data_IF_763938214186
#
_entry.id   IF_763938214186
#
_cell.length_a   1.000
_cell.length_b   1.000
_cell.length_c   1.000
_cell.angle_alpha   90.00
_cell.angle_beta   90.00
_cell.angle_gamma   90.00
#
_symmetry.space_group_name_H-M   'P 1'
#
loop_
_entity.id
_entity.type
_entity.pdbx_description
1 polymer ?
#
# COMPACT_ATOMS: atom_id res chain seq x y z
N UNK A 1 -20.97 1.86 26.20
CA UNK A 1 -21.89 1.64 27.08
C UNK A 1 -21.39 0.75 27.90
N UNK A 2 -19.55 0.58 28.31
CA UNK A 2 -19.53 -0.42 29.42
C UNK A 2 -19.17 -2.08 28.71
N UNK A 3 -19.75 -2.31 27.50
CA UNK A 3 -19.67 -3.43 26.74
C UNK A 3 -18.38 -3.94 26.04
N UNK A 4 -17.80 -4.98 25.96
CA UNK A 4 -17.04 -5.18 25.26
C UNK A 4 -17.85 -5.40 23.31
N UNK A 5 -17.18 -6.11 22.43
CA UNK A 5 -17.84 -5.61 21.29
C UNK A 5 -16.19 -6.17 20.25
N UNK A 6 -16.93 -7.82 19.55
CA UNK A 6 -16.12 -8.58 18.62
C UNK A 6 -16.70 -8.34 17.15
N UNK A 7 -15.55 -8.40 16.50
CA UNK A 7 -15.54 -8.57 15.06
C UNK A 7 -14.87 -10.17 14.58
N UNK A 8 -16.25 -10.60 13.43
CA UNK A 8 -15.28 -11.94 12.93
C UNK A 8 -15.63 -11.98 11.86
N UNK A 9 -14.92 -12.43 11.04
CA UNK A 9 -15.05 -12.75 9.68
C UNK A 9 -15.31 -13.94 9.37
N UNK A 10 -15.81 -14.15 8.38
CA UNK A 10 -17.23 -15.18 8.07
C UNK A 10 -17.51 -15.68 6.38
N UNK A 11 -17.44 -16.58 6.36
CA UNK A 11 -18.10 -17.23 4.88
C UNK A 11 -19.52 -18.19 4.68
N UNK A 12 -20.33 -17.10 4.52
CA UNK A 12 -21.73 -17.99 4.57
C UNK A 12 -21.76 -18.88 3.29
N UNK A 13 -22.96 -19.91 3.08
CA UNK A 13 -23.07 -20.67 2.44
C UNK A 13 -23.30 -20.02 0.27
N UNK A 14 -23.63 -18.73 0.67
CA UNK A 14 -23.79 -17.74 -0.89
C UNK A 14 -22.89 -16.95 -1.03
N UNK A 15 -22.08 -17.23 -0.39
CA UNK A 15 -20.38 -17.19 -0.90
C UNK A 15 -20.29 -15.49 -1.08
N UNK A 16 -20.94 -14.69 0.00
CA UNK A 16 -20.58 -13.50 0.03
C UNK A 16 -20.07 -13.15 1.40
N UNK A 17 -18.31 -12.93 1.59
CA UNK A 17 -17.86 -12.41 2.42
C UNK A 17 -18.75 -11.31 3.49
N UNK A 18 -18.40 -12.19 4.91
CA UNK A 18 -19.23 -11.15 5.57
C UNK A 18 -18.41 -10.74 7.14
N UNK A 19 -19.01 -9.89 7.45
CA UNK A 19 -18.27 -9.64 9.12
C UNK A 19 -19.84 -9.76 10.01
N UNK A 20 -19.72 -10.78 11.20
CA UNK A 20 -20.62 -10.70 12.78
C UNK A 20 -20.09 -9.82 14.04
N UNK A 21 -20.84 -9.38 14.26
CA UNK A 21 -21.09 -8.63 15.23
C UNK A 21 -21.41 -9.14 16.35
N UNK A 22 -20.13 -9.30 17.56
CA UNK A 22 -20.82 -9.81 19.17
C UNK A 22 -20.54 -8.97 20.62
N UNK A 23 -21.63 -8.93 21.24
CA UNK A 23 -21.35 -8.59 22.56
C UNK A 23 -21.16 -9.60 23.40
N UNK A 24 -20.51 -8.82 24.54
CA UNK A 24 -20.48 -9.48 26.20
C UNK A 24 -20.52 -8.53 27.41
N UNK A 25 -20.92 -8.12 28.39
CA UNK A 25 -20.92 -7.56 29.30
C UNK A 25 -19.64 -7.95 30.40
N UNK A 26 -19.37 -9.23 30.19
CA UNK A 26 -17.91 -9.52 30.96
C UNK A 26 -16.68 -9.89 30.23
N UNK A 27 -16.56 -10.26 28.65
CA UNK A 27 -15.64 -10.54 28.08
C UNK A 27 -15.24 -11.71 27.89
N UNK A 28 -16.44 -12.83 28.79
CA UNK A 28 -16.31 -13.93 28.39
C UNK A 28 -17.77 -14.80 27.61
N UNK A 29 -18.62 -14.36 28.42
CA UNK A 29 -20.25 -14.83 27.87
C UNK A 29 -20.74 -13.90 26.15
N UNK A 30 -20.20 -14.24 24.79
CA UNK A 30 -20.87 -13.46 23.87
C UNK A 30 -22.05 -13.91 23.35
N UNK A 31 -22.27 -13.25 22.83
CA UNK A 31 -23.45 -13.07 22.27
C UNK A 31 -23.77 -12.47 20.95
N UNK A 32 -24.20 -13.02 19.79
CA UNK A 32 -24.54 -12.54 18.62
C UNK A 32 -25.07 -11.37 18.60
N UNK A 33 -25.10 -10.45 17.79
CA UNK A 33 -25.56 -8.67 17.71
C UNK A 33 -26.36 -8.85 15.91
N UNK A 34 -25.79 -8.93 15.46
CA UNK A 34 -25.80 -8.88 14.13
C UNK A 34 -24.86 -9.45 12.89
N UNK A 35 -25.26 -8.84 11.60
CA UNK A 35 -24.65 -8.77 10.40
C UNK A 35 -24.04 -7.52 10.46
N UNK A 36 -22.30 -7.22 10.73
CA UNK A 36 -22.40 -5.64 10.92
C UNK A 36 -22.01 -5.31 9.37
N UNK A 37 -21.36 -5.85 8.40
CA UNK A 37 -21.25 -5.86 6.87
C UNK A 37 -21.79 -7.01 6.11
N UNK A 38 -22.11 -7.07 4.84
CA UNK A 38 -21.84 -8.24 3.85
C UNK A 38 -21.77 -7.78 2.44
N UNK A 39 -21.04 -7.93 1.90
CA UNK A 39 -20.09 -8.05 0.61
C UNK A 39 -21.38 -7.87 -0.16
N UNK A 40 -22.37 -8.64 -0.13
CA UNK A 40 -23.36 -8.75 -1.61
C UNK A 40 -22.82 -9.91 -3.31
N UNK A 41 -21.55 -10.45 -2.77
CA UNK A 41 -20.92 -11.35 -3.85
C UNK A 41 -20.03 -9.67 -4.73
N UNK A 42 -19.72 -8.98 -4.22
CA UNK A 42 -19.06 -7.69 -4.70
C UNK A 42 -17.48 -8.40 -4.39
N UNK A 43 -16.53 -8.38 -2.96
CA UNK A 43 -15.51 -8.37 -2.41
C UNK A 43 -15.65 -9.41 -2.14
N UNK A 44 -15.65 -10.89 -2.85
CA UNK A 44 -14.60 -12.43 -2.28
C UNK A 44 -15.74 -12.86 -1.50
N UNK A 45 -15.68 -13.97 -1.17
CA UNK A 45 -16.64 -15.07 -0.32
C UNK A 45 -16.59 -15.36 1.32
N UNK A 46 -15.14 -14.63 1.65
CA UNK A 46 -14.63 -15.06 2.48
C UNK A 46 -13.62 -13.86 2.74
N UNK A 47 -14.41 -12.78 4.29
CA UNK A 47 -13.51 -11.76 4.96
C UNK A 47 -12.64 -11.85 5.93
N UNK A 48 -11.58 -12.54 5.89
CA UNK A 48 -10.57 -12.74 7.08
C UNK A 48 -9.96 -11.22 7.95
N UNK A 49 -9.41 -11.52 8.82
CA UNK A 49 -8.85 -10.08 9.40
C UNK A 49 -9.68 -8.96 9.84
N UNK A 50 -11.24 -8.98 10.03
CA UNK A 50 -11.61 -7.89 10.30
C UNK A 50 -10.67 -7.02 11.34
N UNK A 51 -11.02 -5.73 11.36
CA UNK A 51 -10.33 -4.56 12.41
C UNK A 51 -12.00 -3.76 11.74
N UNK A 52 -12.15 -2.74 13.25
CA UNK A 52 -13.55 -2.16 13.24
C UNK A 52 -13.19 -1.12 14.20
N UNK A 53 -13.14 0.31 13.50
CA UNK A 53 -13.32 1.37 14.50
C UNK A 53 -13.61 2.44 14.28
N UNK A 54 -13.48 3.74 15.10
CA UNK A 54 -13.91 5.21 14.57
C UNK A 54 -12.34 5.64 14.38
N UNK A 55 -12.25 6.77 13.11
CA UNK A 55 -11.13 7.40 12.79
C UNK A 55 -11.76 8.73 11.86
N UNK A 56 -11.70 9.77 12.18
CA UNK A 56 -11.80 11.15 12.08
C UNK A 56 -13.72 11.28 11.99
N UNK A 57 -14.17 10.77 13.09
CA UNK A 57 -15.73 11.14 13.17
C UNK A 57 -16.49 10.00 11.82
N UNK A 58 -15.70 8.79 11.15
CA UNK A 58 -16.36 7.92 10.58
C UNK A 58 -15.83 6.69 11.37
N UNK A 59 -16.69 5.60 10.71
CA UNK A 59 -16.66 4.09 11.07
C UNK A 59 -15.70 3.52 9.90
N UNK A 60 -14.76 2.90 10.19
CA UNK A 60 -13.38 2.08 9.17
C UNK A 60 -13.77 0.36 9.65
N UNK A 61 -13.81 0.08 8.75
CA UNK A 61 -13.88 -1.59 8.49
C UNK A 61 -12.51 -2.15 7.60
N UNK A 62 -11.57 -2.14 8.02
CA UNK A 62 -10.79 -3.23 7.25
C UNK A 62 -11.16 -4.51 7.38
N UNK A 63 -10.56 -5.19 6.13
CA UNK A 63 -10.50 -6.63 6.03
C UNK A 63 -9.63 -7.30 4.86
N UNK A 64 -8.97 -8.84 4.74
CA UNK A 64 -8.29 -8.74 3.61
C UNK A 64 -9.48 -10.09 3.10
N UNK A 65 -10.26 -9.78 2.20
CA UNK A 65 -11.10 -10.92 1.54
C UNK A 65 -9.99 -12.03 0.63
N UNK A 66 -10.87 -12.88 0.28
CA UNK A 66 -10.37 -14.22 0.03
C UNK A 66 -11.31 -14.29 -1.59
N UNK A 67 -10.83 -14.70 -2.57
CA UNK A 67 -11.19 -15.40 -3.97
C UNK A 67 -12.00 -13.86 -4.60
N UNK A 68 -11.23 -12.55 -4.52
CA UNK A 68 -12.16 -11.60 -4.75
C UNK A 68 -11.90 -11.17 -6.84
N UNK A 69 -13.05 -10.95 -6.90
CA UNK A 69 -12.21 -10.60 -8.42
C UNK A 69 -12.53 -9.27 -8.60
N UNK A 70 -11.73 -8.99 -10.16
CA UNK A 70 -10.63 -7.75 -10.02
C UNK A 70 -12.16 -7.19 -10.53
N UNK A 71 -11.90 -5.68 -10.43
CA UNK A 71 -12.79 -4.36 -10.60
C UNK A 71 -11.81 -3.12 -10.98
N UNK A 72 -11.29 -3.33 -12.24
CA UNK A 72 -10.70 -1.86 -12.85
C UNK A 72 -9.41 -2.33 -11.98
N UNK A 73 -8.56 -1.16 -11.91
CA UNK A 73 -7.13 -1.37 -11.21
C UNK A 73 -7.51 -0.89 -9.61
N UNK A 74 -8.48 -0.72 -9.04
CA UNK A 74 -9.26 -0.70 -7.72
C UNK A 74 -8.94 -2.10 -7.11
N UNK A 75 -9.07 -3.32 -7.52
CA UNK A 75 -9.30 -4.27 -7.23
C UNK A 75 -8.58 -5.43 -7.77
N UNK A 76 -7.91 -6.09 -7.41
CA UNK A 76 -7.21 -7.29 -7.98
C UNK A 76 -7.98 -8.71 -8.03
N UNK A 77 -7.87 -9.58 -8.30
CA UNK A 77 -8.39 -10.86 -8.37
C UNK A 77 -7.57 -11.61 -7.45
N UNK A 78 -8.32 -12.77 -6.81
CA UNK A 78 -7.62 -13.56 -5.80
C UNK A 78 -7.58 -13.13 -4.29
N UNK A 79 -6.61 -12.78 -3.42
CA UNK A 79 -6.53 -12.66 -2.06
C UNK A 79 -6.30 -10.75 -1.84
N UNK A 80 -7.09 -9.90 -1.39
CA UNK A 80 -6.82 -8.54 -1.42
C UNK A 80 -6.81 -7.86 -0.09
N UNK A 81 -7.04 -6.91 -0.41
CA UNK A 81 -7.43 -6.12 1.10
C UNK A 81 -8.71 -4.94 0.51
N UNK A 82 -9.45 -4.91 1.57
CA UNK A 82 -10.45 -3.94 1.64
C UNK A 82 -10.27 -2.82 2.79
N UNK A 83 -11.13 -1.74 2.80
CA UNK A 83 -11.53 -0.73 3.60
C UNK A 83 -12.55 -0.26 2.56
N UNK A 84 -14.03 -0.07 4.10
CA UNK A 84 -15.02 0.45 3.98
C UNK A 84 -15.03 1.18 5.30
N UNK A 85 -15.14 2.70 4.56
CA UNK A 85 -15.85 3.75 5.08
C UNK A 85 -17.28 3.55 5.40
N UNK A 86 -17.73 4.68 6.27
CA UNK A 86 -19.83 4.65 6.57
C UNK A 86 -19.97 4.98 7.80
N UNK A 87 -20.73 4.59 8.13
CA UNK A 87 -21.68 5.08 9.16
C UNK A 87 -22.47 3.85 10.16
N UNK A 88 -22.29 3.49 11.06
CA UNK A 88 -23.18 2.83 11.85
C UNK A 88 -24.48 2.92 12.38
N UNK A 89 -24.68 2.35 11.82
CA UNK A 89 -26.96 2.31 12.39
C UNK A 89 -26.38 1.79 13.85
N UNK A 90 -27.06 2.44 14.83
CA UNK A 90 -26.88 2.13 15.95
C UNK A 90 -28.13 1.18 16.49
N UNK A 91 -29.50 1.34 15.74
CA UNK A 91 -30.11 0.64 15.98
C UNK A 91 -30.31 -1.19 15.46
N UNK A 92 -29.53 -1.29 14.18
CA UNK A 92 -29.90 -2.23 13.50
C UNK A 92 -27.99 -2.75 13.92
N UNK A 93 -27.11 -2.50 14.42
CA UNK A 93 -25.64 -2.58 14.17
C UNK A 93 -25.21 -2.99 13.55
N UNK A 94 -25.46 -1.88 12.26
CA UNK A 94 -24.99 -2.49 10.79
C UNK A 94 -24.09 -1.04 10.24
N UNK A 95 -23.03 -1.28 9.64
CA UNK A 95 -22.20 -0.89 9.19
C UNK A 95 -22.81 -0.02 7.36
N UNK A 96 -23.54 1.13 7.44
CA UNK A 96 -23.75 2.01 6.46
C UNK A 96 -22.35 2.02 5.61
N UNK A 97 -22.48 1.43 4.40
CA UNK A 97 -21.44 1.83 3.22
C UNK A 97 -21.54 3.15 3.11
N UNK A 98 -20.84 4.09 3.05
CA UNK A 98 -20.23 5.11 1.64
C UNK A 98 -19.49 5.11 1.16
N UNK A 99 -17.72 4.33 1.25
CA UNK A 99 -17.33 4.82 0.06
C UNK A 99 -16.54 3.14 0.62
N UNK A 100 -16.11 2.25 -0.45
CA UNK A 100 -14.89 1.48 -0.42
C UNK A 100 -13.66 1.46 -1.30
N UNK A 101 -12.37 1.05 -0.88
CA UNK A 101 -11.05 1.26 -1.37
C UNK A 101 -10.54 0.00 -0.80
N UNK A 102 -9.21 -0.43 -1.67
CA UNK A 102 -8.33 -1.15 -1.72
C UNK A 102 -7.36 -0.33 -0.68
N UNK A 103 -6.88 -1.25 0.45
CA UNK A 103 -5.86 -0.51 1.23
C UNK A 103 -4.62 -0.46 1.06
N UNK A 104 -3.87 -1.79 0.50
CA UNK A 104 -2.84 -1.67 -0.68
C UNK A 104 -3.07 -1.99 -1.96
N UNK A 105 -2.30 -1.53 -3.00
CA UNK A 105 -2.63 -1.46 -4.16
C UNK A 105 -1.25 -2.02 -4.96
N UNK A 106 -0.61 -2.93 -4.19
CA UNK A 106 1.17 -3.38 -4.19
C UNK A 106 0.70 -4.81 -4.52
N UNK A 107 1.93 -5.82 -4.45
CA UNK A 107 1.99 -6.89 -4.86
C UNK A 107 1.95 -7.99 -3.80
N UNK A 108 2.65 -7.91 -2.58
CA UNK A 108 2.69 -8.23 -1.66
C UNK A 108 1.91 -7.54 -0.42
N UNK A 109 0.93 -7.51 0.32
CA UNK A 109 -0.09 -7.37 1.40
C UNK A 109 -1.05 -7.86 1.96
N UNK A 110 -1.19 -8.08 2.94
CA UNK A 110 -2.57 -8.37 3.47
C UNK A 110 -2.51 -8.86 5.24
N UNK A 111 -3.84 -9.08 5.47
CA UNK A 111 -4.19 -9.38 6.99
C UNK A 111 -3.73 -8.76 8.15
N UNK A 112 -3.91 -7.29 7.46
CA UNK A 112 -3.46 -6.39 8.26
C UNK A 112 -4.59 -5.96 9.38
N UNK A 113 -3.65 -5.76 10.63
CA UNK A 113 -4.86 -5.24 12.04
C UNK A 113 -4.22 -3.71 12.25
N UNK A 114 -4.79 -2.98 13.33
CA UNK A 114 -4.74 -1.91 13.62
C UNK A 114 -4.73 -1.85 15.15
N UNK A 115 -4.14 -0.85 15.73
CA UNK A 115 -3.88 -0.63 17.42
C UNK A 115 -4.17 1.59 17.33
N UNK A 116 -4.98 1.77 18.67
CA UNK A 116 -5.30 2.97 19.04
C UNK A 116 -3.54 3.46 19.98
N UNK A 117 -3.29 4.33 19.79
CA UNK A 117 -1.94 5.24 20.70
C UNK A 117 -2.28 5.47 21.89
N UNK A 118 -1.58 5.86 23.08
CA UNK A 118 -2.28 6.86 24.07
C UNK A 118 -2.00 8.11 23.02
N UNK A 119 -1.62 8.60 22.37
CA UNK A 119 -1.35 9.57 21.73
C UNK A 119 -2.66 9.92 20.50
N UNK A 120 -3.86 9.25 20.01
CA UNK A 120 -4.66 9.12 19.83
C UNK A 120 -4.83 8.82 17.92
N UNK A 121 -3.70 8.54 17.93
CA UNK A 121 -3.04 7.88 16.48
C UNK A 121 -3.69 6.70 16.37
N UNK A 122 -4.25 6.38 15.29
CA UNK A 122 -4.46 4.82 14.54
C UNK A 122 -3.18 4.24 13.56
N UNK A 123 -2.62 3.13 14.51
CA UNK A 123 -1.73 2.59 13.34
C UNK A 123 -1.86 1.20 13.23
N UNK A 124 -1.56 1.06 11.93
CA UNK A 124 -1.96 -0.07 11.07
C UNK A 124 -0.22 -0.96 10.53
N UNK A 125 -0.14 -2.23 11.00
CA UNK A 125 0.67 -2.91 9.87
C UNK A 125 0.29 -4.40 9.32
N UNK A 126 0.57 -4.80 8.28
CA UNK A 126 0.41 -6.13 7.27
C UNK A 126 1.49 -6.26 7.52
N UNK A 127 0.89 -8.11 7.20
CA UNK A 127 1.53 -9.08 6.59
C UNK A 127 2.52 -8.58 5.11
N UNK A 128 3.55 -8.50 4.95
CA UNK A 128 4.10 -8.39 3.60
C UNK A 128 4.37 -9.43 2.45
N UNK A 129 3.31 -10.17 2.79
CA UNK A 129 2.82 -11.34 1.40
C UNK A 129 1.69 -11.31 1.28
N UNK A 130 1.46 -12.23 0.61
CA UNK A 130 -0.21 -12.43 -0.06
C UNK A 130 -0.57 -13.95 -0.06
N UNK A 131 -1.56 -14.98 0.06
CA UNK A 131 -1.55 -16.29 -0.51
C UNK A 131 -1.13 -16.48 -1.88
N UNK A 132 -1.14 -15.63 -2.67
CA UNK A 132 -1.43 -16.10 -3.92
C UNK A 132 0.58 -15.99 -4.19
N UNK A 133 1.01 -14.95 -3.58
CA UNK A 133 2.54 -14.91 -3.36
C UNK A 133 3.80 -15.52 -2.62
N UNK A 134 2.96 -16.34 -1.35
CA UNK A 134 3.67 -17.13 -0.47
C UNK A 134 5.24 -17.89 -0.76
N UNK A 135 4.21 -18.95 -2.01
CA UNK A 135 5.97 -19.38 -2.30
C UNK A 135 7.05 -19.18 -2.38
N UNK A 136 7.53 -17.49 -2.67
CA UNK A 136 8.27 -16.62 -2.74
C UNK A 136 9.09 -16.17 -2.10
N UNK A 137 10.73 -16.72 -1.69
CA UNK A 137 11.73 -16.33 -1.13
C UNK A 137 12.41 -15.35 -1.27
N UNK A 138 13.70 -14.08 -0.59
CA UNK A 138 14.00 -13.65 -1.13
C UNK A 138 15.57 -14.42 -0.65
N UNK A 139 16.40 -14.79 -1.84
CA UNK A 139 17.47 -15.62 -1.98
C UNK A 139 18.39 -15.73 -0.65
N UNK A 140 18.88 -14.59 0.16
CA UNK A 140 19.48 -14.06 0.99
C UNK A 140 18.83 -14.20 2.13
N UNK A 141 17.81 -14.45 2.28
CA UNK A 141 16.81 -13.85 3.46
C UNK A 141 17.18 -15.52 4.51
N UNK A 142 17.53 -15.48 5.63
CA UNK A 142 17.22 -16.44 7.20
C UNK A 142 15.76 -15.90 7.48
N UNK A 143 15.17 -15.74 6.83
CA UNK A 143 13.51 -16.20 7.46
C UNK A 143 12.70 -16.20 5.83
N UNK A 144 11.70 -16.23 6.80
CA UNK A 144 10.38 -16.17 5.38
C UNK A 144 9.12 -15.58 5.82
N UNK A 145 8.55 -14.52 5.47
CA UNK A 145 7.74 -13.68 5.42
C UNK A 145 8.34 -12.63 6.21
N UNK A 146 7.59 -11.24 6.17
CA UNK A 146 8.24 -9.92 6.94
C UNK A 146 6.81 -9.21 7.30
N UNK A 147 6.80 -8.22 7.74
CA UNK A 147 5.77 -7.21 7.98
C UNK A 147 6.07 -5.69 7.39
N UNK A 148 4.84 -4.95 6.87
CA UNK A 148 5.06 -4.16 6.71
C UNK A 148 5.80 -3.03 7.71
N UNK A 149 5.94 -1.48 6.97
CA UNK A 149 6.42 -0.40 8.48
C UNK A 149 4.75 -0.03 9.24
N UNK A 150 5.24 0.19 10.38
CA UNK A 150 3.81 0.83 10.53
C UNK A 150 3.62 2.02 9.88
N UNK A 151 2.04 2.02 9.65
CA UNK A 151 1.50 3.09 9.06
C UNK A 151 0.68 3.71 9.77
N UNK A 152 0.54 5.37 10.16
CA UNK A 152 -0.60 5.64 10.44
C UNK A 152 -1.67 6.31 9.42
N UNK A 153 -2.93 5.61 10.22
CA UNK A 153 -4.23 6.22 9.36
C UNK A 153 -4.62 7.63 10.15
N UNK A 154 -5.82 7.89 8.98
CA UNK A 154 -6.49 9.47 8.37
C UNK A 154 -7.54 8.85 7.20
N UNK A 155 -8.64 9.86 7.93
CA UNK A 155 -9.95 9.50 6.88
C UNK A 155 -9.89 11.15 6.41
N UNK A 156 -9.49 11.21 5.36
CA UNK A 156 -9.64 12.68 4.43
C UNK A 156 -10.29 12.57 3.23
N UNK A 157 -11.66 13.46 3.07
CA UNK A 157 -12.54 13.63 2.01
C UNK A 157 -13.34 12.20 1.99
N UNK A 158 -13.80 11.19 2.85
CA UNK A 158 -14.34 10.23 2.51
C UNK A 158 -13.10 8.98 2.56
N UNK A 159 -11.94 9.29 2.18
CA UNK A 159 -11.08 7.95 2.31
C UNK A 159 -9.90 7.75 2.62
N UNK A 160 -9.59 6.80 2.93
CA UNK A 160 -8.03 6.32 3.80
C UNK A 160 -7.38 6.73 3.29
N UNK A 161 -6.18 7.38 3.93
CA UNK A 161 -4.76 7.33 3.79
C UNK A 161 -4.19 6.95 4.76
N UNK A 162 -2.87 6.95 4.16
CA UNK A 162 -2.21 6.02 5.15
C UNK A 162 -0.19 7.05 5.04
N UNK A 163 0.37 6.95 6.12
CA UNK A 163 1.42 7.57 5.90
C UNK A 163 2.67 6.66 6.70
N UNK A 164 3.42 6.68 6.63
CA UNK A 164 4.72 5.77 7.40
C UNK A 164 4.38 6.61 8.72
N UNK A 165 4.53 5.99 10.14
CA UNK A 165 5.07 6.74 11.36
C UNK A 165 6.24 7.85 11.54
N UNK A 166 5.70 8.81 12.50
CA UNK A 166 6.56 10.17 12.59
C UNK A 166 7.77 9.49 13.35
N UNK A 167 8.09 8.88 13.93
CA UNK A 167 8.96 8.37 14.62
C UNK A 167 10.03 7.31 13.67
N UNK A 168 9.90 6.93 11.84
CA UNK A 168 10.63 7.03 10.80
C UNK A 168 11.61 8.15 10.60
N UNK A 169 11.17 9.53 11.23
CA UNK A 169 11.89 10.16 10.38
C UNK A 169 13.10 10.48 11.72
N UNK A 170 13.03 10.27 12.61
CA UNK A 170 14.50 9.82 13.83
C UNK A 170 15.19 8.92 13.34
N UNK A 171 15.40 7.74 12.42
CA UNK A 171 16.04 7.53 11.51
C UNK A 171 16.53 7.50 10.13
N UNK A 172 16.68 8.74 9.92
CA UNK A 172 16.53 9.74 8.66
C UNK A 172 18.62 10.41 9.19
N UNK A 173 19.31 9.53 8.27
CA UNK A 173 20.75 10.81 8.13
C UNK A 173 20.90 10.57 6.84
N UNK A 174 22.13 11.06 6.39
CA UNK A 174 23.06 11.35 5.17
C UNK A 174 22.07 11.77 4.17
N UNK A 175 21.30 13.38 4.85
CA UNK A 175 20.14 14.00 3.60
C UNK A 175 20.93 14.29 2.08
N UNK A 176 20.57 13.96 0.88
CA UNK A 176 21.20 14.32 -0.06
C UNK A 176 19.57 14.84 -0.98
N UNK A 177 20.00 15.87 -1.42
CA UNK A 177 19.03 16.73 -2.52
C UNK A 177 19.19 17.06 -3.39
N UNK A 178 18.50 17.32 -5.07
CA UNK A 178 18.45 17.68 -5.55
C UNK A 178 17.00 18.05 -6.31
N UNK A 179 17.33 19.22 -7.05
CA UNK A 179 16.31 20.07 -7.45
C UNK A 179 15.96 19.87 -8.69
N UNK A 180 15.05 20.31 -9.35
CA UNK A 180 14.77 20.72 -10.98
C UNK A 180 15.31 20.18 -11.61
N UNK A 181 15.95 18.49 -11.74
CA UNK A 181 16.50 17.62 -12.64
C UNK A 181 15.50 17.39 -13.79
N UNK A 182 16.15 17.97 -15.06
CA UNK A 182 15.77 17.21 -16.25
C UNK A 182 15.97 16.07 -16.74
N UNK A 183 15.12 15.15 -17.19
CA UNK A 183 15.45 13.99 -17.91
C UNK A 183 14.79 13.91 -19.11
N UNK A 184 15.30 14.51 -20.33
CA UNK A 184 14.55 13.92 -21.43
C UNK A 184 15.06 12.49 -22.22
N UNK A 185 14.22 11.78 -22.64
CA UNK A 185 14.56 10.91 -23.14
C UNK A 185 15.54 9.46 -23.30
N UNK A 186 16.08 10.12 -22.00
CA UNK A 186 17.27 9.24 -21.43
C UNK A 186 17.10 8.75 -19.84
N UNK A 187 17.83 7.85 -19.48
CA UNK A 187 18.27 7.24 -17.98
C UNK A 187 19.02 7.77 -17.69
N UNK A 188 19.32 8.45 -16.33
CA UNK A 188 20.42 9.00 -15.20
C UNK A 188 20.08 8.32 -14.21
N UNK A 189 21.43 8.33 -13.55
CA UNK A 189 21.86 7.86 -11.94
C UNK A 189 22.04 9.42 -11.29
N UNK A 190 22.03 9.51 -10.53
CA UNK A 190 22.35 10.83 -9.64
C UNK A 190 23.33 10.41 -8.36
N UNK A 191 24.79 11.21 -8.36
CA UNK A 191 25.35 10.97 -7.17
C UNK A 191 24.54 10.80 -5.59
N UNK A 192 25.30 9.85 -5.01
CA UNK A 192 24.64 9.18 -3.68
C UNK A 192 23.16 8.80 -3.71
N UNK A 193 22.35 9.01 -4.72
CA UNK A 193 21.37 8.21 -4.72
C UNK A 193 21.13 7.05 -5.39
N UNK A 194 21.43 6.03 -4.12
CA UNK A 194 21.53 4.93 -4.08
C UNK A 194 20.93 4.34 -2.74
N UNK A 195 20.90 2.98 -2.53
CA UNK A 195 21.12 2.15 -1.10
C UNK A 195 19.77 1.35 -1.13
N UNK A 196 19.56 0.50 0.24
CA UNK A 196 18.78 -0.41 0.13
C UNK A 196 17.85 -0.34 1.32
N UNK A 197 18.21 0.00 2.15
CA UNK A 197 17.38 0.98 3.78
C UNK A 197 17.58 2.53 3.38
N UNK A 198 16.22 2.76 3.24
CA UNK A 198 16.51 4.08 2.41
C UNK A 198 15.32 4.84 2.39
N UNK A 199 14.80 6.15 2.64
CA UNK A 199 13.49 6.85 2.42
C UNK A 199 13.63 7.94 1.15
N UNK A 200 13.04 8.11 0.67
CA UNK A 200 12.80 8.68 -0.76
C UNK A 200 11.67 9.73 -1.19
N UNK A 201 11.96 11.02 -1.06
CA UNK A 201 11.02 11.79 -0.96
C UNK A 201 11.08 12.34 -2.96
N UNK A 202 10.00 11.83 -3.99
CA UNK A 202 10.56 12.39 -4.93
C UNK A 202 9.00 13.19 -5.80
N UNK A 203 9.15 13.84 -6.22
CA UNK A 203 8.07 14.56 -7.26
C UNK A 203 8.36 15.20 -8.72
N UNK A 204 7.08 14.21 -9.12
CA UNK A 204 7.79 14.50 -10.99
C UNK A 204 6.69 15.07 -11.20
N UNK A 205 7.18 15.75 -12.50
CA UNK A 205 5.79 16.86 -13.07
C UNK A 205 6.80 17.16 -14.84
N UNK A 206 5.71 17.28 -15.23
CA UNK A 206 6.48 17.48 -16.53
C UNK A 206 7.18 19.25 -16.82
N UNK A 207 8.65 18.79 -17.60
CA UNK A 207 8.96 20.07 -17.63
C UNK A 207 8.23 21.35 -18.29
N UNK A 208 7.45 20.69 -19.19
CA UNK A 208 6.39 21.92 -19.71
C UNK A 208 5.50 21.43 -19.99
N UNK A 209 4.47 22.26 -19.31
CA UNK A 209 2.61 21.67 -19.18
C UNK A 209 2.16 21.36 -20.18
N UNK A 210 2.17 22.01 -21.48
CA UNK A 210 2.05 21.80 -22.32
C UNK A 210 2.51 20.24 -23.12
N UNK A 211 3.50 19.86 -23.25
CA UNK A 211 4.23 18.33 -23.46
C UNK A 211 4.63 17.50 -22.32
N UNK A 212 3.40 16.82 -22.16
CA UNK A 212 3.80 15.84 -20.66
C UNK A 212 4.51 14.94 -21.44
N UNK A 213 5.33 14.42 -20.58
CA UNK A 213 6.47 13.06 -20.82
C UNK A 213 5.86 12.13 -21.21
N UNK A 214 5.58 11.28 -22.19
CA UNK A 214 4.92 9.69 -21.82
C UNK A 214 4.91 8.55 -20.61
N UNK A 215 5.81 8.71 -20.47
CA UNK A 215 6.41 7.47 -19.29
C UNK A 215 7.54 8.07 -18.32
N UNK A 216 7.59 7.84 -16.88
CA UNK A 216 8.04 8.30 -16.03
C UNK A 216 8.62 7.19 -15.18
N UNK A 217 10.20 6.21 -14.80
CA UNK A 217 10.73 5.08 -14.78
C UNK A 217 11.31 5.49 -13.73
N UNK A 218 11.35 4.69 -12.30
CA UNK A 218 12.01 4.59 -10.95
C UNK A 218 12.77 3.36 -10.87
N UNK A 219 13.81 2.95 -11.52
CA UNK A 219 14.20 1.79 -11.04
C UNK A 219 15.22 1.51 -9.40
N UNK A 220 15.24 0.80 -8.78
CA UNK A 220 15.71 0.82 -7.89
C UNK A 220 16.34 -0.85 -7.11
N UNK A 221 17.03 -1.13 -6.39
CA UNK A 221 17.46 -2.43 -5.95
C UNK A 221 18.03 -2.54 -7.03
N UNK A 222 18.78 -2.11 -8.06
CA UNK A 222 19.42 -2.34 -9.27
C UNK A 222 21.32 -2.76 -9.15
N UNK A 223 21.42 -3.66 -9.92
CA UNK A 223 22.70 -3.97 -10.39
C UNK A 223 22.87 -4.20 -12.06
N UNK A 224 23.47 -5.25 -12.46
CA UNK A 224 24.20 -4.97 -14.11
C UNK A 224 22.55 -5.80 -14.90
N UNK A 225 21.67 -6.77 -13.86
CA UNK A 225 21.10 -7.55 -14.25
C UNK A 225 20.08 -7.43 -13.84
N UNK A 226 19.67 -6.83 -12.55
CA UNK A 226 18.47 -6.82 -11.97
C UNK A 226 17.58 -5.85 -11.48
N UNK A 227 16.57 -5.67 -11.65
CA UNK A 227 16.05 -4.12 -10.58
C UNK A 227 14.51 -4.25 -10.41
N UNK A 228 13.96 -3.40 -9.79
CA UNK A 228 12.07 -3.17 -9.54
C UNK A 228 12.09 -2.11 -10.31
N UNK A 229 11.11 -2.05 -10.94
CA UNK A 229 10.49 -0.70 -11.53
C UNK A 229 9.15 0.04 -10.95
N UNK A 230 9.11 0.66 -10.43
CA UNK A 230 8.13 1.71 -10.61
C UNK A 230 7.92 3.00 -11.71
N UNK A 231 6.96 2.37 -12.45
CA UNK A 231 6.60 2.95 -13.87
C UNK A 231 5.33 3.97 -13.62
N UNK A 232 5.17 5.28 -13.95
CA UNK A 232 4.50 6.13 -13.91
C UNK A 232 3.72 6.55 -16.04
N UNK A 233 2.68 6.64 -16.25
CA UNK A 233 2.19 6.78 -17.68
C UNK A 233 1.08 7.93 -17.15
N UNK A 234 1.62 9.40 -17.30
CA UNK A 234 0.35 9.98 -16.90
C UNK A 234 -1.07 10.67 -18.37
N UNK A 235 -0.59 9.84 -19.47
CA UNK A 235 -1.92 9.82 -19.97
C UNK A 235 -2.96 8.91 -19.79
N UNK A 236 -2.44 7.72 -19.28
CA UNK A 236 -3.78 7.02 -18.65
C UNK A 236 -3.61 6.93 -16.94
N UNK A 237 -2.98 7.94 -16.19
CA UNK A 237 -2.86 8.27 -14.84
C UNK A 237 -2.42 6.86 -14.31
N UNK A 238 -1.89 6.05 -14.28
CA UNK A 238 -1.39 4.75 -13.73
C UNK A 238 0.17 4.95 -13.76
N UNK A 239 0.08 4.82 -12.26
CA UNK A 239 1.37 4.41 -11.59
C UNK A 239 1.42 2.45 -11.72
N UNK A 240 2.53 2.08 -12.08
CA UNK A 240 2.53 0.45 -12.16
C UNK A 240 3.96 -0.06 -11.38
N UNK A 241 3.58 -0.94 -10.37
CA UNK A 241 4.89 -1.54 -9.79
C UNK A 241 5.15 -2.98 -10.44
N UNK A 242 6.85 -3.09 -11.29
CA UNK A 242 6.67 -4.01 -11.40
C UNK A 242 8.49 -4.74 -11.02
N UNK A 243 8.40 -6.48 -10.49
CA UNK A 243 9.34 -6.50 -9.90
C UNK A 243 9.48 -8.30 -10.99
N UNK A 244 9.33 -7.90 -12.45
CA UNK A 244 9.72 -9.18 -13.69
C UNK A 244 11.31 -9.44 -13.49
N UNK A 245 12.24 -8.13 -13.30
CA UNK A 245 13.42 -8.31 -13.22
C UNK A 245 14.05 -8.30 -12.00
N UNK A 246 13.21 -8.65 -10.47
CA UNK A 246 13.79 -8.51 -9.39
C UNK A 246 14.75 -9.72 -8.76
N UNK A 247 15.86 -10.02 -9.85
CA UNK A 247 16.39 -11.86 -9.08
C UNK A 247 15.99 -12.79 -10.30
N UNK A 248 16.29 -13.50 -9.55
CA UNK A 248 15.90 -14.99 -10.34
C UNK A 248 14.76 -15.82 -10.01
N UNK A 249 13.95 -15.25 -9.15
CA UNK A 249 12.66 -16.14 -8.48
C UNK A 249 11.46 -15.75 -9.86
N UNK A 250 10.82 -16.89 -9.66
CA UNK A 250 10.02 -17.11 -10.92
C UNK A 250 8.59 -16.57 -9.93
N UNK A 251 8.25 -15.20 -9.80
CA UNK A 251 6.89 -14.76 -9.11
C UNK A 251 5.60 -15.02 -10.38
N UNK A 252 4.96 -15.12 -9.91
CA UNK A 252 3.81 -15.70 -10.79
C UNK A 252 2.91 -14.08 -10.78
N UNK A 253 2.75 -13.72 -9.87
CA UNK A 253 2.57 -12.08 -9.54
C UNK A 253 3.58 -11.37 -9.50
N UNK A 254 4.02 -10.36 -10.95
CA UNK A 254 5.26 -9.56 -10.88
C UNK A 254 5.00 -8.38 -11.00
N UNK A 255 3.57 -8.15 -11.18
CA UNK A 255 2.98 -6.38 -11.38
C UNK A 255 1.78 -6.16 -11.26
N UNK A 256 1.60 -5.35 -10.45
CA UNK A 256 0.22 -4.12 -10.09
C UNK A 256 0.55 -3.09 -10.59
N UNK A 257 -0.73 -2.06 -10.51
CA UNK A 257 -1.15 -1.05 -11.42
C UNK A 257 -2.47 -0.80 -10.35
N UNK A 258 -2.04 0.81 -10.05
CA UNK A 258 -3.57 1.23 -9.88
C UNK A 258 -3.63 3.26 -10.29
N UNK A 259 -4.72 3.67 -10.29
CA UNK A 259 -4.93 4.92 -10.63
C UNK A 259 -4.48 5.52 -9.85
N UNK A 260 -3.96 6.54 -10.43
CA UNK A 260 -3.55 8.02 -9.56
C UNK A 260 -3.89 8.95 -9.88
N UNK A 261 -4.85 9.66 -8.39
CA UNK A 261 -5.38 11.19 -9.44
C UNK A 261 -4.33 11.89 -9.61
N UNK A 262 -4.34 12.42 -11.01
CA UNK A 262 -3.59 13.37 -11.17
C UNK A 262 -3.73 14.80 -11.77
N UNK A 263 -4.83 15.67 -10.83
CA UNK A 263 -5.13 17.09 -11.12
C UNK A 263 -4.14 17.72 -11.70
N UNK A 264 -2.70 17.52 -11.17
CA UNK A 264 -1.66 18.43 -11.98
C UNK A 264 -1.06 17.81 -12.29
N UNK A 265 -0.72 17.34 -13.07
CA UNK A 265 -0.05 16.27 -13.66
C UNK A 265 1.46 16.51 -12.94
N UNK A 266 1.73 16.22 -11.40
CA UNK A 266 2.20 16.39 -10.43
C UNK A 266 2.13 14.76 -10.13
N UNK A 267 3.24 13.91 -9.65
CA UNK A 267 3.23 12.88 -8.73
C UNK A 267 3.94 13.04 -7.80
N UNK A 268 3.68 12.90 -6.09
CA UNK A 268 4.23 12.83 -5.61
C UNK A 268 4.57 11.26 -4.93
N UNK A 269 5.75 10.95 -4.55
CA UNK A 269 6.31 9.74 -4.08
C UNK A 269 6.80 9.47 -3.09
N UNK A 270 6.50 8.54 -1.74
CA UNK A 270 7.56 8.74 -1.01
C UNK A 270 7.92 7.23 -0.90
N UNK A 271 8.95 6.80 -1.29
CA UNK A 271 9.33 5.43 -1.46
C UNK A 271 10.51 5.11 -0.60
N UNK A 272 10.39 4.16 -0.21
CA UNK A 272 10.77 3.27 1.45
C UNK A 272 11.04 2.32 0.80
N UNK A 273 12.14 1.82 1.03
CA UNK A 273 13.18 0.54 0.32
C UNK A 273 13.64 -0.01 2.36
N UNK A 274 13.53 -1.20 2.56
CA UNK A 274 14.24 -2.07 3.44
C UNK A 274 15.05 -3.54 2.39
N UNK A 275 15.53 -4.03 3.14
CA UNK A 275 16.12 -5.11 2.93
C UNK A 275 15.59 -6.54 1.59
N UNK A 276 14.32 -6.64 1.66
CA UNK A 276 13.95 -6.96 0.65
C UNK A 276 12.47 -6.55 0.26
N UNK A 277 11.95 -5.60 0.79
CA UNK A 277 10.89 -4.46 0.91
C UNK A 277 11.15 -3.55 -0.05
N UNK A 278 10.13 -2.75 -0.79
CA UNK A 278 9.47 -1.39 -0.83
C UNK A 278 7.91 -1.37 -0.53
N UNK A 279 7.94 0.17 0.38
CA UNK A 279 6.54 0.74 0.33
C UNK A 279 6.53 1.94 -0.11
N UNK A 280 5.81 2.17 -1.11
CA UNK A 280 5.51 3.54 -1.72
C UNK A 280 4.12 4.04 -1.81
N UNK A 281 4.30 5.68 -0.80
CA UNK A 281 3.17 6.28 -0.72
C UNK A 281 3.01 7.37 -1.47
N UNK A 282 1.66 7.34 -2.11
CA UNK A 282 1.42 8.28 -3.27
C UNK A 282 0.50 9.42 -2.85
N UNK A 283 0.88 10.21 -3.34
CA UNK A 283 0.14 11.93 -3.24
C UNK A 283 -0.05 11.65 -2.02
N UNK A 284 0.70 12.03 -0.85
CA UNK A 284 0.36 12.23 0.56
C UNK A 284 -0.17 11.17 1.52
N UNK A 285 -0.25 9.91 0.68
CA UNK A 285 -0.96 8.51 1.19
C UNK A 285 -1.81 8.44 1.05
N UNK A 286 -2.26 8.86 0.11
CA UNK A 286 -4.13 8.70 -0.59
C UNK A 286 -4.02 7.13 -1.09
N UNK A 287 -2.82 6.40 -1.82
CA UNK A 287 -2.66 5.29 -1.88
C UNK A 287 -1.41 4.72 -1.29
N UNK A 288 -1.18 3.35 -1.25
CA UNK A 288 0.22 2.64 -1.26
C UNK A 288 0.15 1.55 -1.96
N UNK A 289 1.25 1.23 -2.65
CA UNK A 289 1.89 0.23 -3.57
C UNK A 289 3.23 -0.80 -2.36
N UNK A 290 2.80 -2.01 -1.79
CA UNK A 290 3.92 -2.93 -1.33
C UNK A 290 4.50 -3.75 -2.28
N UNK A 291 5.70 -4.05 -2.25
CA UNK A 291 6.16 -5.21 -2.61
C UNK A 291 7.87 -6.19 -1.90
N UNK A 292 7.08 -7.12 -1.95
CA UNK A 292 8.66 -7.71 -1.71
C UNK A 292 9.69 -7.85 -2.45
N UNK A 293 10.81 -7.50 -2.45
CA UNK A 293 12.38 -7.51 -3.54
C UNK A 293 12.88 -8.98 -3.30
N UNK A 294 13.44 -9.07 -4.60
CA UNK A 294 14.27 -10.67 -4.69
C UNK A 294 15.73 -10.25 -5.27
N UNK A 295 15.81 -9.27 -5.34
CA UNK A 295 17.38 -8.99 -5.46
C UNK A 295 18.40 -8.53 -4.74
N UNK A 296 19.39 -9.47 -4.72
CA UNK A 296 20.58 -9.58 -3.38
C UNK A 296 20.88 -8.09 -3.24
N UNK A 297 21.10 -8.27 -1.66
CA UNK A 297 21.10 -6.72 -0.81
C UNK A 297 22.34 -5.64 -1.43
N UNK A 298 23.52 -5.68 -2.13
CA UNK A 298 24.55 -5.84 -2.99
C UNK A 298 23.97 -4.67 -3.84
N UNK A 299 22.49 -4.99 -4.58
CA UNK A 299 22.14 -4.45 -5.75
C UNK A 299 21.53 -3.05 -5.27
N UNK A 300 22.39 -2.02 -5.12
CA UNK A 300 22.13 -0.48 -4.19
C UNK A 300 21.69 0.35 -5.07
N UNK A 301 21.79 0.18 -6.43
CA UNK A 301 21.63 1.22 -7.75
C UNK A 301 20.22 1.59 -7.86
N UNK A 302 20.29 2.74 -8.24
CA UNK A 302 18.89 3.57 -8.18
C UNK A 302 19.13 4.06 -9.56
N UNK A 303 17.77 4.15 -10.73
CA UNK A 303 18.37 5.17 -11.96
C UNK A 303 16.50 5.43 -12.34
N UNK A 304 16.66 6.84 -13.00
CA UNK A 304 15.22 7.59 -12.99
C UNK A 304 15.54 7.47 -15.42
N UNK A 305 14.40 7.15 -15.74
CA UNK A 305 14.07 7.25 -17.05
C UNK A 305 13.21 7.94 -17.27
N UNK A 306 13.15 8.75 -18.51
CA UNK A 306 11.52 9.82 -19.11
C UNK A 306 11.61 9.72 -20.71
N UNK A 307 10.51 9.15 -21.17
CA UNK A 307 10.01 9.28 -22.01
C UNK A 307 9.36 10.13 -22.75
N UNK A 308 10.31 11.72 -23.13
CA UNK A 308 9.76 13.07 -23.15
C UNK A 308 10.56 13.58 -21.96
N UNK A 309 10.10 14.92 -21.79
CA UNK A 309 10.57 15.67 -20.80
C UNK A 309 10.15 15.74 -19.22
N UNK A 310 10.82 15.05 -18.63
CA UNK A 310 10.09 14.85 -17.39
C UNK A 310 11.06 16.08 -16.55
N UNK A 311 10.75 16.59 -15.54
CA UNK A 311 11.48 17.37 -13.86
C UNK A 311 11.08 16.53 -12.65
N UNK A 312 12.01 16.36 -11.58
CA UNK A 312 12.05 15.98 -10.53
C UNK A 312 12.79 16.63 -9.60
N UNK A 313 12.30 16.89 -8.44
CA UNK A 313 12.71 16.84 -7.07
C UNK A 313 12.67 15.50 -6.57
N UNK A 314 14.50 15.28 -5.73
CA UNK A 314 14.12 14.47 -4.68
C UNK A 314 14.88 14.81 -3.88
N UNK A 315 14.61 14.25 -2.62
CA UNK A 315 15.16 13.80 -1.26
C UNK A 315 15.27 12.87 -0.43
N UNK A 316 16.44 12.35 -0.43
CA UNK A 316 16.88 10.70 0.11
C UNK A 316 17.65 10.87 1.53
N UNK A 317 17.29 10.01 2.13
CA UNK A 317 17.90 9.72 3.42
C UNK A 317 18.28 8.06 3.62
N UNK A 318 19.52 8.06 4.59
CA UNK A 318 19.78 6.37 4.62
C UNK A 318 18.84 6.22 5.91
N UNK A 319 18.42 5.01 6.39
CA UNK A 319 17.49 4.41 7.36
C UNK A 319 18.54 4.23 8.46
N UNK A 320 18.56 3.93 9.37
CA UNK A 320 19.41 3.88 10.53
C UNK A 320 18.89 3.07 11.46
#
# INVERSE_FOLDING_TARGET
DGNFYCVIGSRPADGSGQILLYRSENGFDWKFVSILAKNKKRFGKMWECPDFFELDGKHVLLTSPQDMLPEGLEYHNGNGTLCIIGEMDQDKYTLKEQFAQSVDYGIDFYAMQTLGTPDGRRIMIGWMQNWDTIAHRCNDSKWFAQMSLPRELSVKNGRLYQTPIKELDAMRKDRVEYNNVVINNDTISLDKIEGRTIDMELVIRPEDKENVYKKFALRFAQNERFHTELCFRPDESVLKIDRKFSGTERALVHQRRCLVNGDSNELKLRVILDKFSVEVFINDGEQVMSAVIFTEQEAKGISFFAEGAAKIDIVKYNLV
#
